data_IF_706224668009
#
_entry.id   IF_706224668009
#
_cell.length_a   1.000
_cell.length_b   1.000
_cell.length_c   1.000
_cell.angle_alpha   90.00
_cell.angle_beta   90.00
_cell.angle_gamma   90.00
#
_symmetry.space_group_name_H-M   'P 1'
#
loop_
_entity.id
_entity.type
_entity.pdbx_description
1 polymer ?
#
# COMPACT_ATOMS: atom_id res chain seq x y z
N UNK A 1 12.82 0.35 0.26
CA UNK A 1 13.22 1.86 -0.12
C UNK A 1 12.85 2.71 0.92
N UNK A 2 11.50 3.33 1.29
CA UNK A 2 11.39 3.95 2.09
C UNK A 2 12.87 4.04 3.35
N UNK A 3 12.67 2.61 4.16
CA UNK A 3 13.58 2.81 5.03
C UNK A 3 14.49 3.66 5.12
N UNK A 4 15.58 3.05 3.73
CA UNK A 4 16.79 3.44 3.00
C UNK A 4 16.84 4.84 3.22
N UNK A 5 15.49 5.34 2.29
CA UNK A 5 15.63 7.36 2.09
C UNK A 5 15.32 7.66 3.56
N UNK A 6 15.32 7.26 4.97
CA UNK A 6 15.24 8.12 6.39
C UNK A 6 14.04 8.20 6.78
N UNK A 7 12.89 7.03 5.93
CA UNK A 7 11.81 6.65 7.24
C UNK A 7 12.09 6.17 8.13
N UNK A 8 11.40 6.54 9.63
CA UNK A 8 12.29 5.96 10.83
C UNK A 8 11.62 4.70 11.58
N UNK A 9 10.42 4.58 10.96
CA UNK A 9 9.57 2.99 11.27
C UNK A 9 8.73 2.72 10.66
N UNK A 10 9.07 1.60 9.30
CA UNK A 10 8.82 0.89 8.58
C UNK A 10 8.84 -0.39 8.71
N UNK A 11 7.53 -1.04 8.68
CA UNK A 11 7.21 -2.36 8.80
C UNK A 11 6.88 -3.16 7.51
N UNK A 12 7.76 -4.06 7.13
CA UNK A 12 7.80 -4.69 6.47
C UNK A 12 6.90 -5.99 6.24
N UNK A 13 5.73 -6.88 5.96
CA UNK A 13 5.08 -7.89 5.91
C UNK A 13 4.74 -8.49 4.85
N UNK A 14 5.52 -9.88 4.81
CA UNK A 14 6.00 -10.54 3.60
C UNK A 14 5.64 -12.05 4.16
N UNK A 15 4.65 -12.92 3.49
CA UNK A 15 4.50 -13.97 3.59
C UNK A 15 5.33 -15.14 2.80
N UNK A 16 6.06 -14.79 1.88
CA UNK A 16 6.93 -15.89 1.31
C UNK A 16 8.30 -15.54 2.14
N UNK A 17 9.18 -16.69 2.21
CA UNK A 17 10.09 -17.06 3.05
C UNK A 17 11.02 -16.13 2.17
N UNK A 18 11.50 -16.64 1.14
CA UNK A 18 12.33 -16.15 0.02
C UNK A 18 12.59 -14.50 -0.16
N UNK A 19 11.50 -14.15 0.06
CA UNK A 19 11.46 -12.41 -0.21
C UNK A 19 11.75 -12.14 1.30
N UNK A 20 11.25 -12.40 2.47
CA UNK A 20 11.69 -12.52 3.70
C UNK A 20 13.01 -12.27 3.34
N UNK A 21 13.74 -13.01 3.37
CA UNK A 21 15.27 -13.92 3.83
C UNK A 21 16.20 -12.01 2.84
N UNK A 22 15.52 -12.16 1.68
CA UNK A 22 16.19 -10.79 0.91
C UNK A 22 16.04 -9.96 1.52
N UNK A 23 14.92 -9.12 2.19
CA UNK A 23 14.45 -8.08 2.29
C UNK A 23 15.21 -7.75 4.04
N UNK A 24 15.09 -8.86 4.92
CA UNK A 24 16.79 -9.12 6.18
C UNK A 24 17.64 -8.91 5.74
N UNK A 25 18.58 -9.58 4.41
CA UNK A 25 19.44 -9.30 3.98
C UNK A 25 20.09 -8.08 3.70
N UNK A 26 18.93 -7.37 2.80
CA UNK A 26 19.22 -5.70 2.37
C UNK A 26 18.97 -4.91 3.54
N UNK A 27 17.82 -5.13 4.68
CA UNK A 27 17.91 -4.19 6.32
C UNK A 27 19.77 -4.46 6.99
N UNK A 28 19.89 -5.41 7.04
CA UNK A 28 21.41 -5.75 7.24
C UNK A 28 22.74 -5.01 6.87
N UNK A 29 22.75 -5.27 4.98
CA UNK A 29 23.30 -4.74 4.62
C UNK A 29 23.15 -2.79 4.52
N UNK A 30 22.03 -2.68 4.34
CA UNK A 30 21.99 -0.74 4.38
C UNK A 30 21.52 -0.46 6.07
N UNK A 31 21.52 -1.48 6.69
CA UNK A 31 21.99 -0.85 8.29
C UNK A 31 20.44 0.32 8.49
N UNK A 32 19.51 -0.01 7.58
CA UNK A 32 18.70 0.72 7.81
C UNK A 32 16.80 -0.17 8.95
N UNK A 33 16.64 0.96 9.44
CA UNK A 33 15.85 0.71 10.80
C UNK A 33 14.41 -0.05 10.59
N UNK A 34 14.28 -0.70 9.14
CA UNK A 34 13.11 -1.40 8.86
C UNK A 34 12.99 -2.81 9.48
N UNK A 35 11.67 -3.41 9.82
CA UNK A 35 11.55 -4.38 10.97
C UNK A 35 10.87 -5.79 9.62
N UNK A 36 11.34 -6.62 9.24
CA UNK A 36 10.29 -7.57 8.53
C UNK A 36 9.74 -8.61 9.40
N UNK A 37 8.40 -8.57 8.93
CA UNK A 37 7.55 -9.58 9.33
C UNK A 37 7.63 -10.68 8.47
N UNK A 38 7.50 -11.81 9.27
CA UNK A 38 7.11 -13.32 7.96
C UNK A 38 5.85 -13.82 8.32
N UNK A 39 4.91 -13.46 7.51
CA UNK A 39 4.14 -14.02 7.94
C UNK A 39 2.48 -13.08 6.80
N UNK A 40 1.06 -13.78 7.33
CA UNK A 40 -0.04 -13.00 6.23
C UNK A 40 -0.21 -12.00 6.62
N UNK A 41 -0.76 -10.88 6.20
CA UNK A 41 -1.05 -9.64 6.47
C UNK A 41 -2.63 -10.02 7.45
N UNK A 42 -3.13 -10.77 7.49
CA UNK A 42 -4.83 -11.31 8.13
C UNK A 42 -4.00 -11.89 9.40
N UNK A 43 -3.22 -11.92 9.86
CA UNK A 43 -2.28 -12.97 10.85
C UNK A 43 -1.72 -11.81 11.68
N UNK A 44 -1.23 -10.88 11.43
CA UNK A 44 -0.73 -9.97 11.54
C UNK A 44 -1.30 -9.05 13.44
N UNK A 45 -1.04 -9.10 14.24
CA UNK A 45 -2.07 -8.72 15.39
C UNK A 45 -1.37 -8.13 16.02
N UNK A 46 -0.31 -6.96 15.77
CA UNK A 46 0.43 -6.02 16.53
C UNK A 46 -0.47 -4.68 16.44
N UNK A 47 -1.01 -4.30 17.69
CA UNK A 47 -2.11 -3.07 17.86
C UNK A 47 -1.07 -2.03 18.02
N UNK A 48 -0.85 -1.68 16.90
CA UNK A 48 0.16 0.00 16.42
C UNK A 48 -0.83 0.94 15.77
N UNK A 49 -0.49 2.11 16.12
CA UNK A 49 -1.05 3.11 15.48
C UNK A 49 0.19 3.04 13.99
N UNK A 50 -0.69 2.90 12.71
CA UNK A 50 0.19 3.31 11.83
C UNK A 50 -0.37 4.72 11.14
N UNK A 51 0.80 5.66 10.62
CA UNK A 51 0.16 6.94 9.80
C UNK A 51 -0.04 6.59 8.46
N UNK A 52 0.58 5.71 8.14
CA UNK A 52 0.78 5.12 6.68
C UNK A 52 0.32 3.26 6.67
N UNK A 53 -0.57 3.07 5.63
CA UNK A 53 -0.78 1.93 5.16
C UNK A 53 -0.27 1.84 2.94
N UNK A 54 0.53 1.37 3.19
CA UNK A 54 1.00 1.05 1.89
C UNK A 54 0.83 -0.18 1.36
N UNK A 55 0.79 -0.30 0.09
CA UNK A 55 0.82 -1.49 -0.61
C UNK A 55 0.73 -1.23 -2.31
N UNK A 56 1.32 -2.58 -3.24
CA UNK A 56 1.58 -2.57 -4.41
C UNK A 56 0.79 -3.67 -5.07
N UNK A 57 0.04 -3.31 -6.05
CA UNK A 57 -0.51 -4.63 -6.48
C UNK A 57 -0.45 -6.04 -5.88
N UNK A 58 -0.76 -5.89 -4.59
CA UNK A 58 -1.04 -6.93 -3.73
C UNK A 58 -2.41 -7.94 -4.09
N UNK A 59 -3.81 -7.07 -4.18
CA UNK A 59 -5.02 -7.42 -4.20
C UNK A 59 -5.83 -6.70 -4.70
N UNK A 60 -6.93 -6.77 -4.94
CA UNK A 60 -8.48 -6.11 -5.52
C UNK A 60 -8.07 -5.07 -4.43
N UNK A 61 -8.67 -3.91 -4.56
CA UNK A 61 -8.76 -2.70 -3.76
C UNK A 61 -9.88 -3.01 -2.37
N UNK A 62 -11.10 -3.62 -2.87
CA UNK A 62 -12.22 -3.77 -1.82
C UNK A 62 -11.06 -5.04 -0.60
N UNK A 63 -10.51 -5.88 -1.17
CA UNK A 63 -9.15 -6.80 -0.14
C UNK A 63 -8.72 -6.14 0.27
N UNK A 64 -7.77 -5.24 0.06
CA UNK A 64 -6.80 -3.96 0.63
C UNK A 64 -7.07 -3.35 1.15
N UNK A 65 -8.63 -2.67 1.29
CA UNK A 65 -9.65 -1.65 2.49
C UNK A 65 -9.93 -2.35 3.51
N UNK A 66 -10.24 -4.21 3.35
CA UNK A 66 -10.54 -4.45 4.42
C UNK A 66 -9.54 -5.02 5.26
N UNK A 67 -8.29 -5.38 4.51
CA UNK A 67 -7.28 -5.63 5.04
C UNK A 67 -6.83 -4.53 5.93
N UNK A 68 -6.69 -3.31 5.49
CA UNK A 68 -6.53 -1.63 6.26
C UNK A 68 -7.08 -1.35 7.23
N UNK A 69 -8.43 -1.09 7.04
CA UNK A 69 -9.11 -1.34 8.83
C UNK A 69 -9.14 -2.42 9.31
N UNK A 70 -9.29 -3.60 9.39
CA UNK A 70 -8.56 -4.74 10.34
C UNK A 70 -7.44 -4.42 11.30
N UNK A 71 -6.74 -3.76 10.50
CA UNK A 71 -5.20 -3.41 11.07
C UNK A 71 -5.29 -1.95 12.32
N UNK A 72 -5.91 -1.18 11.70
CA UNK A 72 -6.49 0.40 12.08
C UNK A 72 -7.34 0.72 12.42
N UNK A 73 -9.09 0.67 11.58
CA UNK A 73 -9.77 0.34 12.13
C UNK A 73 -9.81 2.00 10.93
N UNK A 74 -9.11 2.44 9.88
CA UNK A 74 -9.23 3.17 9.31
C UNK A 74 -8.54 4.96 9.49
N UNK A 75 -7.95 4.68 10.17
CA UNK A 75 -7.19 5.67 11.16
C UNK A 75 -6.46 6.00 10.34
N UNK A 76 -5.69 4.84 9.48
CA UNK A 76 -4.22 5.42 8.41
C UNK A 76 -4.71 5.67 7.30
N UNK A 77 -3.79 6.76 6.61
CA UNK A 77 -3.39 7.09 5.25
C UNK A 77 -3.08 5.87 4.71
N UNK A 78 -3.94 5.16 3.94
CA UNK A 78 -3.71 4.51 2.59
C UNK A 78 -3.51 4.96 1.48
N UNK A 79 -1.81 4.39 0.96
CA UNK A 79 -1.68 4.82 -0.50
C UNK A 79 -1.14 3.28 -1.23
N UNK A 80 -2.47 3.47 -2.22
CA UNK A 80 -2.29 2.20 -2.79
C UNK A 80 -1.93 2.03 -3.92
N UNK A 81 -0.87 1.54 -4.71
CA UNK A 81 -0.25 1.67 -6.06
C UNK A 81 -1.51 0.55 -7.35
N UNK A 82 -2.01 1.34 -7.94
CA UNK A 82 -3.11 0.65 -8.99
C UNK A 82 -3.34 0.97 -10.44
N UNK A 83 -2.95 -0.15 -11.16
CA UNK A 83 -2.76 -0.57 -12.54
C UNK A 83 -4.26 0.51 -12.86
N UNK A 84 -4.59 0.23 -14.36
CA UNK A 84 -5.61 0.51 -15.17
C UNK A 84 -6.94 0.49 -15.05
N UNK A 85 -7.33 -0.50 -14.00
CA UNK A 85 -8.55 -0.81 -13.53
C UNK A 85 -8.85 -0.14 -12.31
N UNK A 86 -8.27 0.72 -11.98
CA UNK A 86 -8.12 1.16 -10.70
C UNK A 86 -9.51 2.09 -11.00
N UNK A 87 -10.48 2.81 -11.74
CA UNK A 87 -11.87 3.47 -11.74
C UNK A 87 -12.74 2.08 -11.25
N UNK A 88 -12.43 1.01 -11.63
CA UNK A 88 -13.67 0.07 -11.54
C UNK A 88 -13.32 -0.29 -9.94
N UNK A 89 -12.29 -0.75 -10.08
CA UNK A 89 -12.31 -1.20 -8.30
C UNK A 89 -12.92 -0.54 -7.42
N UNK A 90 -12.24 1.33 -7.16
CA UNK A 90 -13.15 2.66 -6.91
C UNK A 90 -14.21 2.47 -6.83
N UNK A 91 -14.87 2.13 -8.20
CA UNK A 91 -16.85 2.20 -7.93
C UNK A 91 -17.07 0.71 -7.29
N UNK A 92 -16.66 -0.13 -7.24
CA UNK A 92 -16.76 -1.25 -6.95
C UNK A 92 -16.57 -1.32 -5.03
N UNK A 93 -15.73 -0.72 -4.82
CA UNK A 93 -15.67 -0.25 -3.24
C UNK A 93 -16.77 0.67 -2.53
N UNK A 94 -16.66 1.74 -3.38
CA UNK A 94 -18.08 3.30 -2.71
C UNK A 94 -19.16 2.51 -2.56
N UNK A 95 -19.53 1.05 -3.31
CA UNK A 95 -20.51 0.61 -3.02
C UNK A 95 -20.63 0.03 -1.14
N UNK A 96 -19.45 -0.33 -0.80
CA UNK A 96 -19.45 -1.02 0.78
C UNK A 96 -18.44 0.36 1.81
N UNK A 97 -18.01 1.13 0.94
CA UNK A 97 -16.92 1.82 1.60
C UNK A 97 -17.12 3.53 1.32
N UNK A 98 -17.52 3.57 2.89
CA UNK A 98 -16.65 6.04 2.55
C UNK A 98 -15.60 5.74 2.54
N UNK A 99 -15.60 6.50 1.83
CA UNK A 99 -13.50 7.23 1.95
C UNK A 99 -13.20 8.54 1.11
N UNK A 100 -12.46 9.14 1.69
CA UNK A 100 -12.10 10.26 0.69
C UNK A 100 -10.77 9.84 -0.15
N UNK A 101 -11.07 10.49 -1.38
CA UNK A 101 -10.12 9.60 -2.23
C UNK A 101 -9.30 10.76 -3.13
N UNK A 102 -8.21 10.68 -2.87
CA UNK A 102 -7.33 11.54 -3.83
C UNK A 102 -6.30 10.48 -5.05
N UNK A 103 -6.43 10.95 -6.50
CA UNK A 103 -5.73 10.03 -7.27
C UNK A 103 -4.56 10.65 -7.96
N UNK A 104 -3.57 9.93 -7.35
CA UNK A 104 -2.55 10.54 -8.04
C UNK A 104 -1.49 9.98 -9.56
N UNK A 105 -1.45 10.58 -9.97
CA UNK A 105 -0.98 9.75 -11.28
C UNK A 105 0.14 10.14 -11.53
N UNK A 106 1.09 8.87 -11.69
CA UNK A 106 2.17 7.95 -11.66
C UNK A 106 3.28 9.19 -12.77
N UNK A 107 3.94 10.05 -11.91
CA UNK A 107 4.89 11.14 -12.95
C UNK A 107 6.02 9.81 -13.76
N UNK A 108 5.53 9.05 -14.84
CA UNK A 108 6.81 8.32 -15.17
C UNK A 108 7.10 9.83 -16.66
N UNK A 109 8.39 9.55 -16.02
CA UNK A 109 9.41 10.81 -16.58
C UNK A 109 9.78 9.60 -18.08
N UNK A 110 9.36 9.68 -18.88
CA UNK A 110 10.26 8.83 -19.87
C UNK A 110 10.55 9.97 -20.76
N UNK A 111 11.96 10.06 -20.52
CA UNK A 111 12.20 11.28 -21.43
C UNK A 111 12.50 10.46 -23.55
N UNK A 112 11.35 9.70 -24.07
CA UNK A 112 11.41 8.98 -25.46
C UNK A 112 9.99 9.83 -25.73
N UNK A 113 10.77 10.81 -26.38
CA UNK A 113 9.55 11.46 -27.67
C UNK A 113 8.62 10.88 -27.99
N UNK A 114 7.98 9.58 -28.13
CA UNK A 114 6.94 9.27 -28.79
C UNK A 114 5.82 9.41 -27.62
N UNK A 115 5.21 10.10 -28.85
CA UNK A 115 4.03 10.64 -28.22
C UNK A 115 2.51 9.43 -27.50
N UNK A 116 2.99 8.09 -27.51
CA UNK A 116 1.91 7.32 -26.66
C UNK A 116 2.26 7.57 -25.27
N UNK A 117 1.37 8.32 -24.39
CA UNK A 117 1.21 8.39 -22.93
C UNK A 117 1.13 6.88 -22.28
N UNK A 118 2.41 5.85 -22.50
CA UNK A 118 2.40 4.85 -21.59
C UNK A 118 1.42 5.29 -20.12
N UNK A 119 0.04 4.42 -19.80
CA UNK A 119 -0.05 5.18 -18.66
C UNK A 119 0.84 3.60 -17.27
N UNK A 120 1.21 4.41 -16.76
CA UNK A 120 1.65 3.38 -15.97
C UNK A 120 1.22 3.35 -14.29
N UNK A 121 0.07 3.50 -14.01
CA UNK A 121 -0.67 3.57 -13.47
C UNK A 121 -1.10 4.82 -12.24
N UNK A 122 -1.70 4.64 -11.23
CA UNK A 122 -1.38 5.60 -10.07
C UNK A 122 -1.58 4.99 -8.59
N UNK A 123 -1.57 6.50 -7.60
CA UNK A 123 -1.67 6.39 -6.44
C UNK A 123 -2.66 6.47 -5.48
N UNK A 124 -3.39 5.97 -5.11
CA UNK A 124 -5.01 6.03 -4.53
C UNK A 124 -4.37 6.31 -3.33
N UNK A 125 -4.48 7.57 -2.86
CA UNK A 125 -4.61 8.01 -1.24
C UNK A 125 -5.90 8.08 -0.69
N UNK A 126 -6.32 7.48 0.58
CA UNK A 126 -7.61 7.03 0.65
C UNK A 126 -7.19 7.66 2.55
N UNK A 127 -8.28 8.25 2.60
CA UNK A 127 -8.61 8.76 3.94
C UNK A 127 -10.07 8.59 4.45
N UNK A 128 -10.12 8.52 5.82
CA UNK A 128 -11.16 8.45 6.58
C UNK A 128 -12.15 7.30 6.38
N UNK A 129 -11.59 5.87 5.75
CA UNK A 129 -11.81 5.05 5.60
C UNK A 129 -13.24 4.24 6.66
N UNK A 130 -14.49 4.29 6.44
CA UNK A 130 -15.47 3.58 7.12
C UNK A 130 -16.10 3.19 6.40
N UNK A 131 -16.70 1.66 7.17
CA UNK A 131 -17.76 0.93 6.27
C UNK A 131 -19.09 1.27 6.39
N UNK A 132 -20.26 1.06 5.16
CA UNK A 132 -21.22 1.96 5.04
C UNK A 132 -22.09 1.16 5.79
N UNK A 133 -23.09 1.87 6.30
CA UNK A 133 -24.45 0.97 7.11
C UNK A 133 -23.64 0.78 8.55
N UNK A 134 -23.02 0.66 8.94
CA UNK A 134 -22.11 0.57 10.08
C UNK A 134 -22.17 1.75 11.12
#
# INVERSE_FOLDING_TARGET
>A
VLSIMGCSSVFLVESNKKKCRFLSEVVRATNCSAVVHNGRIETYNDARDFDYIIARALAPLDRLLKLSFSLDRGQARCLFLKGRNYEQELIQAKKKWNMDVQIHKSLSFTLSSSAEKEFRGVVLEITNLRLKGG
#
